data_IF_027413814254
#
_entry.id   IF_027413814254
#
_cell.length_a   1.000
_cell.length_b   1.000
_cell.length_c   1.000
_cell.angle_alpha   90.00
_cell.angle_beta   90.00
_cell.angle_gamma   90.00
#
_symmetry.space_group_name_H-M   'P 1'
#
loop_
_entity.id
_entity.type
_entity.pdbx_description
1 polymer ?
#
# COMPACT_ATOMS: atom_id res chain seq x y z
N UNK A 1 8.85 -16.49 3.81
CA UNK A 1 7.89 -16.96 4.47
C UNK A 1 6.98 -16.07 5.28
N UNK A 2 5.81 -15.21 5.04
CA UNK A 2 5.25 -14.42 6.20
C UNK A 2 4.58 -14.98 7.03
N UNK A 3 4.75 -14.11 8.61
CA UNK A 3 4.48 -14.60 9.24
C UNK A 3 3.09 -14.58 9.82
N UNK A 4 2.29 -15.43 9.93
CA UNK A 4 0.51 -15.57 10.77
C UNK A 4 0.57 -14.49 11.39
N UNK A 5 -0.27 -13.70 11.60
CA UNK A 5 -0.33 -12.71 12.94
C UNK A 5 -0.87 -13.94 13.92
N UNK A 6 -0.94 -15.00 13.62
CA UNK A 6 -0.99 -15.85 15.24
C UNK A 6 0.37 -16.36 15.69
N UNK A 7 1.66 -15.81 15.19
CA UNK A 7 2.96 -16.83 15.20
C UNK A 7 3.70 -15.09 15.68
N UNK A 8 3.15 -14.25 16.32
CA UNK A 8 3.92 -13.16 17.11
C UNK A 8 3.34 -13.12 18.42
N UNK A 9 3.88 -12.57 19.56
CA UNK A 9 4.05 -12.67 20.66
C UNK A 9 2.30 -12.49 21.58
N UNK A 10 1.78 -12.87 21.86
CA UNK A 10 0.33 -12.71 22.69
C UNK A 10 0.51 -12.32 23.76
N UNK A 11 -0.50 -11.29 24.26
CA UNK A 11 -0.92 -11.22 25.79
C UNK A 11 -2.35 -12.07 25.43
N UNK A 12 -3.08 -12.67 26.87
CA UNK A 12 -3.96 -12.85 27.14
C UNK A 12 -4.94 -11.37 27.51
N UNK A 13 -6.26 -11.37 27.03
CA UNK A 13 -7.34 -10.04 27.16
C UNK A 13 -8.31 -11.14 27.74
N UNK A 14 -8.96 -10.47 28.44
CA UNK A 14 -10.38 -10.80 29.13
C UNK A 14 -11.44 -10.00 28.18
N UNK A 15 -12.92 -10.11 27.46
CA UNK A 15 -13.60 -9.36 26.66
C UNK A 15 -14.95 -10.09 26.94
N UNK A 16 -16.04 -9.10 27.65
CA UNK A 16 -17.49 -9.94 27.23
C UNK A 16 -18.07 -9.48 26.42
N UNK A 17 -18.68 -10.61 25.69
CA UNK A 17 -18.97 -10.99 24.82
C UNK A 17 -21.13 -11.23 25.04
N UNK A 18 -20.95 -10.30 24.41
CA UNK A 18 -23.34 -10.62 24.22
C UNK A 18 -23.62 -12.35 24.21
N UNK A 19 -24.52 -12.76 24.80
CA UNK A 19 -24.78 -13.72 24.75
C UNK A 19 -25.15 -14.43 23.06
N UNK A 20 -26.17 -13.43 22.75
CA UNK A 20 -26.45 -13.69 21.37
C UNK A 20 -25.46 -14.05 20.65
N UNK A 21 -24.13 -13.11 19.96
CA UNK A 21 -23.08 -12.99 19.89
C UNK A 21 -22.57 -14.16 19.61
N UNK A 22 -22.49 -14.70 21.08
CA UNK A 22 -21.25 -15.61 21.16
C UNK A 22 -22.25 -17.21 20.48
N UNK A 23 -23.13 -17.24 20.93
CA UNK A 23 -24.10 -18.38 20.35
C UNK A 23 -23.96 -18.52 18.84
N UNK A 24 -24.13 -17.48 18.52
CA UNK A 24 -23.98 -17.19 16.74
C UNK A 24 -22.27 -17.62 16.32
N UNK A 25 -21.40 -17.37 17.52
CA UNK A 25 -20.16 -17.88 17.04
C UNK A 25 -19.54 -19.08 17.20
N UNK A 26 -20.57 -19.43 18.47
CA UNK A 26 -20.34 -21.49 18.73
C UNK A 26 -21.07 -21.87 17.77
N UNK A 27 -21.91 -21.66 16.99
CA UNK A 27 -22.87 -22.63 15.99
C UNK A 27 -21.92 -22.26 14.49
N UNK A 28 -21.51 -21.41 13.77
CA UNK A 28 -20.70 -20.70 13.00
C UNK A 28 -19.30 -21.57 12.78
N UNK A 29 -18.16 -21.16 13.87
CA UNK A 29 -17.27 -21.27 14.04
C UNK A 29 -16.71 -22.47 14.93
N UNK A 30 -15.69 -23.90 14.88
CA UNK A 30 -15.31 -24.54 15.85
C UNK A 30 -14.76 -24.46 16.80
N UNK A 31 -14.87 -25.12 18.00
CA UNK A 31 -14.15 -24.59 19.08
C UNK A 31 -12.45 -23.89 19.04
N UNK A 32 -11.73 -24.75 18.38
CA UNK A 32 -10.61 -24.44 18.15
C UNK A 32 -10.27 -23.42 17.02
N UNK A 33 -10.91 -23.25 16.44
CA UNK A 33 -10.87 -22.15 15.40
C UNK A 33 -11.62 -20.31 15.93
N UNK A 34 -12.52 -20.39 16.86
CA UNK A 34 -13.07 -19.24 17.34
C UNK A 34 -11.89 -18.01 17.52
N UNK A 35 -10.75 -18.66 18.10
CA UNK A 35 -9.62 -17.38 18.67
C UNK A 35 -8.76 -17.34 17.40
N UNK A 36 -8.78 -17.56 16.75
CA UNK A 36 -7.96 -17.34 14.94
C UNK A 36 -9.29 -16.61 14.18
N UNK A 37 -10.55 -16.95 14.52
CA UNK A 37 -11.42 -15.96 14.02
C UNK A 37 -11.68 -14.43 14.15
N UNK A 38 -11.58 -14.81 15.82
CA UNK A 38 -11.75 -13.18 16.20
C UNK A 38 -10.51 -12.34 16.27
N UNK A 39 -9.30 -12.89 16.33
CA UNK A 39 -7.94 -12.58 15.61
C UNK A 39 -8.20 -11.80 14.31
N UNK A 40 -8.81 -12.65 13.74
CA UNK A 40 -8.72 -12.19 12.02
C UNK A 40 -9.48 -11.45 11.34
N UNK A 41 -10.73 -11.37 12.64
CA UNK A 41 -12.02 -10.04 12.21
C UNK A 41 -11.51 -8.48 12.84
N UNK A 42 -10.68 -8.82 13.96
CA UNK A 42 -10.35 -7.88 14.49
C UNK A 42 -9.25 -7.15 13.51
N UNK A 43 -7.77 -7.90 13.20
CA UNK A 43 -7.30 -7.31 12.23
C UNK A 43 -7.83 -6.70 10.65
N UNK A 44 -8.74 -7.52 10.12
CA UNK A 44 -9.46 -6.99 9.26
C UNK A 44 -10.24 -5.70 9.41
N UNK A 45 -10.98 -5.24 11.00
CA UNK A 45 -11.62 -4.09 11.31
C UNK A 45 -10.29 -2.93 11.78
N UNK A 46 -9.28 -3.33 12.22
CA UNK A 46 -8.44 -2.21 12.37
C UNK A 46 -7.49 -1.70 11.16
N UNK A 47 -7.48 -2.27 9.90
CA UNK A 47 -6.71 -2.19 8.62
C UNK A 47 -7.60 -1.71 8.26
N UNK A 48 -9.28 -1.48 8.26
CA UNK A 48 -9.80 -0.50 7.38
C UNK A 48 -10.35 0.96 8.76
N UNK A 49 -10.18 0.81 9.71
CA UNK A 49 -10.21 2.16 10.44
C UNK A 49 -8.71 2.71 9.96
N UNK A 50 -7.47 2.15 9.83
CA UNK A 50 -6.53 2.68 9.36
C UNK A 50 -6.88 3.45 7.84
N UNK A 51 -7.03 2.70 7.39
CA UNK A 51 -7.24 3.13 5.96
C UNK A 51 -8.46 4.69 6.13
N UNK A 52 -9.37 4.25 6.28
CA UNK A 52 -10.24 5.93 6.64
C UNK A 52 -9.44 6.91 7.08
N UNK A 53 -8.89 6.59 8.11
CA UNK A 53 -7.99 7.59 8.56
C UNK A 53 -6.72 8.07 7.89
N UNK A 54 -6.37 7.46 7.31
CA UNK A 54 -5.30 7.86 5.77
C UNK A 54 -6.10 8.88 5.45
N UNK A 55 -7.27 8.46 4.70
CA UNK A 55 -8.05 9.20 3.45
C UNK A 55 -8.52 10.46 4.48
N UNK A 56 -8.81 10.17 5.63
CA UNK A 56 -9.19 11.85 6.30
C UNK A 56 -8.13 12.79 6.39
N UNK A 57 -6.89 12.04 6.76
CA UNK A 57 -5.94 12.83 7.04
C UNK A 57 -5.23 13.19 5.07
N UNK A 58 -5.36 13.03 4.37
CA UNK A 58 -4.88 13.32 2.93
C UNK A 58 -6.45 13.87 2.52
N UNK A 59 -7.12 13.92 3.26
CA UNK A 59 -8.39 14.91 2.58
C UNK A 59 -7.82 16.54 2.40
N UNK A 60 -7.93 16.48 1.19
CA UNK A 60 -7.40 18.70 0.91
C UNK A 60 -5.82 18.68 0.73
N UNK A 61 -4.99 17.59 0.49
CA UNK A 61 -3.48 17.62 0.83
C UNK A 61 -3.18 17.53 -0.87
N UNK A 62 -4.38 17.14 -1.83
CA UNK A 62 -4.46 17.18 -3.35
C UNK A 62 -5.21 18.57 -3.50
N UNK A 63 -4.63 19.89 -3.86
CA UNK A 63 -5.51 21.52 -4.03
C UNK A 63 -4.81 21.49 -5.42
N UNK A 64 -5.93 22.39 -6.13
CA UNK A 64 -5.39 22.38 -7.51
C UNK A 64 -4.61 23.79 -7.48
N UNK A 65 -4.68 24.26 -6.45
CA UNK A 65 -3.48 25.37 -6.14
C UNK A 65 -1.81 24.77 -5.67
N UNK A 66 -1.82 23.31 -5.37
CA UNK A 66 -0.63 22.99 -4.78
C UNK A 66 0.10 22.11 -6.14
N UNK A 67 -1.04 22.42 -7.30
CA UNK A 67 -0.85 21.31 -8.26
C UNK A 67 -1.21 22.17 -9.54
N UNK A 68 -0.51 23.63 -9.77
CA UNK A 68 -0.98 23.94 -11.19
C UNK A 68 -0.72 23.20 -12.53
N UNK A 69 -0.10 22.67 -12.37
CA UNK A 69 -0.12 21.58 -13.59
C UNK A 69 -1.14 20.71 -14.24
N UNK A 70 -2.02 20.35 -13.04
CA UNK A 70 -3.15 19.56 -13.00
C UNK A 70 -4.66 20.67 -13.34
N UNK A 71 -4.36 21.68 -13.43
CA UNK A 71 -5.32 22.97 -13.12
C UNK A 71 -6.20 22.73 -14.38
N UNK A 72 -5.57 22.90 -15.86
CA UNK A 72 -6.69 22.18 -17.16
C UNK A 72 -5.81 21.40 -18.15
N UNK A 73 -6.69 21.17 -19.39
CA UNK A 73 -6.51 19.67 -19.70
C UNK A 73 -5.49 20.35 -20.26
N UNK A 74 -4.91 21.30 -20.91
CA UNK A 74 -3.30 21.82 -21.18
C UNK A 74 -2.24 21.78 -20.80
N UNK A 75 -2.69 22.22 -18.88
CA UNK A 75 -1.92 21.94 -18.24
C UNK A 75 -1.39 20.44 -18.35
N UNK A 76 -2.50 19.82 -18.14
CA UNK A 76 -1.79 18.44 -17.91
C UNK A 76 -1.10 17.59 -18.87
N UNK A 77 -2.04 17.79 -20.23
CA UNK A 77 -1.22 17.23 -21.43
C UNK A 77 0.67 17.90 -21.64
N UNK A 78 0.16 19.80 -21.01
CA UNK A 78 2.31 19.89 -21.33
C UNK A 78 3.16 18.84 -20.01
N UNK A 79 2.52 18.74 -18.99
CA UNK A 79 2.96 17.99 -17.88
C UNK A 79 3.40 16.65 -18.31
N UNK A 80 2.27 15.42 -18.92
CA UNK A 80 2.48 14.52 -19.56
C UNK A 80 3.18 14.27 -20.73
N UNK A 81 3.12 15.27 -21.01
CA UNK A 81 4.60 15.32 -22.20
C UNK A 81 6.22 15.36 -21.80
N UNK A 82 6.41 16.71 -20.54
CA UNK A 82 7.36 16.42 -20.16
C UNK A 82 7.81 15.20 -19.16
N UNK A 83 6.85 14.50 -18.34
CA UNK A 83 6.88 13.25 -18.14
C UNK A 83 7.50 12.30 -18.82
N UNK A 84 6.62 11.95 -19.83
CA UNK A 84 7.18 11.03 -20.80
C UNK A 84 8.22 11.14 -21.54
N UNK A 85 9.12 12.90 -21.68
CA UNK A 85 10.25 12.68 -22.54
C UNK A 85 10.88 12.57 -21.37
N UNK A 86 11.25 12.49 -19.98
CA UNK A 86 12.25 11.68 -19.07
C UNK A 86 12.00 10.63 -19.15
N UNK A 87 11.15 9.69 -19.10
CA UNK A 87 10.90 7.84 -19.23
C UNK A 87 11.70 7.80 -20.71
N UNK A 88 11.47 8.87 -22.00
CA UNK A 88 11.85 8.25 -23.02
C UNK A 88 13.54 8.77 -23.23
N UNK A 89 14.50 7.94 -22.39
CA UNK A 89 16.11 8.42 -22.59
C UNK A 89 16.12 7.79 -23.94
N UNK A 90 16.82 8.30 -25.32
CA UNK A 90 17.03 7.66 -26.33
C UNK A 90 18.27 6.37 -25.84
N UNK A 91 17.78 5.69 -26.44
CA UNK A 91 19.08 4.60 -26.10
C UNK A 91 20.05 4.61 -26.56
N UNK A 92 20.52 5.62 -27.23
CA UNK A 92 21.36 6.17 -27.94
C UNK A 92 22.81 6.18 -26.86
N UNK A 93 22.40 7.04 -25.37
CA UNK A 93 23.06 7.70 -24.77
C UNK A 93 23.76 6.13 -23.66
N UNK A 94 23.54 4.62 -23.76
CA UNK A 94 24.19 3.93 -23.61
C UNK A 94 25.08 3.34 -24.11
N UNK A 95 25.21 3.67 -25.72
CA UNK A 95 26.54 3.32 -26.34
C UNK A 95 27.74 4.25 -25.96
N UNK A 96 27.65 5.19 -25.68
CA UNK A 96 28.61 6.39 -25.54
C UNK A 96 29.60 5.73 -24.28
N UNK A 97 29.33 4.99 -23.05
CA UNK A 97 30.14 4.31 -22.25
C UNK A 97 30.48 3.57 -22.26
N UNK A 98 30.33 2.33 -23.06
CA UNK A 98 31.60 1.71 -23.19
C UNK A 98 32.33 1.49 -24.05
N UNK A 99 32.64 2.47 -25.07
CA UNK A 99 33.26 2.60 -26.31
C UNK A 99 34.69 3.37 -25.73
N UNK A 100 35.06 3.41 -24.29
CA UNK A 100 36.62 4.08 -24.03
C UNK A 100 37.31 3.00 -22.89
N UNK A 101 36.95 1.70 -23.79
CA UNK A 101 38.17 0.53 -23.63
C UNK A 101 39.68 0.65 -24.44
N UNK A 102 40.20 1.53 -24.63
CA UNK A 102 41.73 1.68 -24.92
C UNK A 102 42.42 0.64 -24.78
N UNK A 103 42.63 -0.34 -26.01
CA UNK A 103 44.13 -1.10 -26.15
C UNK A 103 44.52 -0.55 -27.62
N UNK A 104 45.76 0.05 -27.50
CA UNK A 104 46.50 -0.07 -28.64
C UNK A 104 47.85 -1.10 -28.44
N UNK A 105 47.63 -1.99 -29.61
CA UNK A 105 48.60 -2.77 -29.87
C UNK A 105 50.15 -1.98 -30.13
N UNK A 106 51.18 -3.16 -28.90
CA UNK A 106 52.63 -2.94 -29.63
C UNK A 106 53.20 -3.80 -28.79
#
# INVERSE_FOLDING_TARGET
MAKRVTDLPSQKVTVAFPQPLLRQLKEKVAPRERGAFIVQAVAEKLALQEQLTAIEESAGIWSAESHPELKTDADIDRWLGEIRRTWTRPLSDREAQHGKSHLPSG
#
